data_IF_005541864169
#
_entry.id   IF_005541864169
#
_cell.length_a   1.000
_cell.length_b   1.000
_cell.length_c   1.000
_cell.angle_alpha   90.00
_cell.angle_beta   90.00
_cell.angle_gamma   90.00
#
_symmetry.space_group_name_H-M   'P 1'
#
loop_
_entity.id
_entity.type
_entity.pdbx_description
1 polymer ?
#
# COMPACT_ATOMS: atom_id res chain seq x y z
N UNK A 1 -47.07 -86.48 37.83
CA UNK A 1 -45.98 -86.41 36.80
C UNK A 1 -45.23 -85.24 36.71
N UNK A 2 -43.87 -85.84 36.62
CA UNK A 2 -43.41 -86.18 35.74
C UNK A 2 -42.47 -86.36 35.12
N UNK A 3 -41.14 -85.60 34.71
CA UNK A 3 -39.99 -84.98 34.06
C UNK A 3 -39.90 -84.04 33.52
N UNK A 4 -38.89 -83.33 33.14
CA UNK A 4 -38.06 -83.37 33.34
C UNK A 4 -37.13 -81.59 33.21
N UNK A 5 -36.48 -81.72 34.19
CA UNK A 5 -35.29 -80.47 33.95
C UNK A 5 -34.26 -80.72 33.18
N UNK A 6 -33.75 -79.36 32.03
CA UNK A 6 -32.53 -79.38 31.86
C UNK A 6 -32.50 -78.12 31.18
N UNK A 7 -31.92 -77.01 32.16
CA UNK A 7 -30.88 -76.35 31.75
C UNK A 7 -30.87 -75.54 30.48
N UNK A 8 -30.97 -74.46 30.55
CA UNK A 8 -30.66 -73.05 29.58
C UNK A 8 -29.16 -72.97 30.00
N UNK A 9 -28.51 -72.71 29.24
CA UNK A 9 -26.82 -72.81 29.12
C UNK A 9 -26.33 -71.40 29.79
N UNK A 10 -24.95 -71.83 30.46
CA UNK A 10 -24.63 -70.58 30.45
C UNK A 10 -24.07 -69.59 29.20
N UNK A 11 -24.40 -70.10 28.31
CA UNK A 11 -23.79 -69.47 27.31
C UNK A 11 -25.05 -68.53 26.85
N UNK A 12 -26.09 -68.90 26.97
CA UNK A 12 -27.30 -67.65 26.86
C UNK A 12 -27.44 -66.54 28.11
N UNK A 13 -26.78 -66.33 29.09
CA UNK A 13 -26.46 -65.64 29.95
C UNK A 13 -25.74 -64.44 29.83
N UNK A 14 -24.35 -64.85 29.53
CA UNK A 14 -23.01 -63.91 28.81
C UNK A 14 -23.35 -63.32 27.53
N UNK A 15 -24.45 -63.56 26.67
CA UNK A 15 -24.86 -62.80 25.51
C UNK A 15 -25.77 -61.47 25.57
N UNK A 16 -26.44 -61.72 27.00
CA UNK A 16 -26.91 -60.59 27.54
C UNK A 16 -26.16 -59.76 28.40
N UNK A 17 -25.59 -60.10 29.11
CA UNK A 17 -24.17 -59.12 29.69
C UNK A 17 -23.54 -58.17 28.45
N UNK A 18 -23.45 -59.00 27.68
CA UNK A 18 -22.51 -58.44 26.30
C UNK A 18 -23.18 -57.34 25.34
N UNK A 19 -24.47 -57.45 25.22
CA UNK A 19 -25.22 -56.96 24.59
C UNK A 19 -25.44 -55.16 25.51
N UNK A 20 -25.13 -55.42 26.54
CA UNK A 20 -25.92 -53.99 27.41
C UNK A 20 -24.12 -53.45 28.19
N UNK A 21 -23.10 -53.91 27.72
CA UNK A 21 -21.80 -53.45 27.61
C UNK A 21 -20.97 -52.50 26.05
N UNK A 22 -21.72 -53.27 25.06
CA UNK A 22 -21.45 -53.11 23.97
C UNK A 22 -22.25 -51.77 23.34
N UNK A 23 -23.35 -51.20 24.17
CA UNK A 23 -24.26 -49.79 23.98
C UNK A 23 -23.37 -48.64 25.11
N UNK A 24 -22.68 -48.85 25.52
CA UNK A 24 -21.99 -47.84 26.79
C UNK A 24 -20.57 -47.56 25.80
N UNK A 25 -20.02 -48.51 24.82
CA UNK A 25 -18.78 -48.42 24.12
C UNK A 25 -19.21 -47.75 22.79
N UNK A 26 -20.62 -47.69 22.29
CA UNK A 26 -20.96 -46.81 21.18
C UNK A 26 -20.96 -45.06 21.93
N UNK A 27 -21.34 -45.11 23.12
CA UNK A 27 -21.52 -43.81 23.15
C UNK A 27 -20.13 -42.84 23.75
N UNK A 28 -18.85 -43.90 23.96
CA UNK A 28 -17.26 -43.43 24.55
C UNK A 28 -17.05 -43.00 22.53
N UNK A 29 -17.63 -43.90 21.98
CA UNK A 29 -16.92 -43.77 20.29
C UNK A 29 -17.54 -42.70 19.51
N UNK A 30 -18.78 -42.06 20.31
CA UNK A 30 -19.18 -40.87 19.68
C UNK A 30 -18.65 -39.49 20.49
N UNK A 31 -18.40 -39.43 21.15
CA UNK A 31 -17.14 -38.48 22.22
C UNK A 31 -15.96 -38.51 21.86
N UNK A 32 -15.43 -39.33 20.88
CA UNK A 32 -14.18 -39.03 20.36
C UNK A 32 -14.25 -38.44 18.39
N UNK A 33 -15.47 -38.27 18.30
CA UNK A 33 -15.57 -37.49 16.98
C UNK A 33 -16.33 -35.92 17.46
N UNK A 34 -15.96 -35.31 18.90
CA UNK A 34 -16.02 -33.93 18.83
C UNK A 34 -15.37 -33.13 19.31
N UNK A 35 -13.79 -33.65 18.71
CA UNK A 35 -12.46 -32.45 19.41
C UNK A 35 -11.37 -32.48 18.19
N UNK A 36 -11.89 -33.07 16.63
CA UNK A 36 -10.73 -32.39 15.63
C UNK A 36 -11.29 -31.91 14.68
N UNK A 37 -12.05 -30.64 14.79
CA UNK A 37 -12.26 -29.98 13.88
C UNK A 37 -10.65 -28.54 14.27
N UNK A 38 -9.87 -29.82 14.90
CA UNK A 38 -8.43 -28.97 13.83
C UNK A 38 -8.27 -28.36 13.36
N UNK A 39 -8.98 -27.34 12.71
CA UNK A 39 -7.28 -26.04 11.99
C UNK A 39 -6.65 -26.66 10.70
N UNK A 40 -6.96 -27.54 10.58
CA UNK A 40 -5.94 -27.25 9.21
C UNK A 40 -5.51 -26.14 8.47
N UNK A 41 -5.34 -25.07 9.41
CA UNK A 41 -4.45 -23.72 8.72
C UNK A 41 -3.52 -25.01 8.94
N UNK A 42 -2.83 -25.45 7.81
CA UNK A 42 -1.77 -25.50 7.52
C UNK A 42 -0.76 -24.54 7.82
N UNK A 43 0.45 -24.92 9.13
CA UNK A 43 1.42 -24.30 9.74
C UNK A 43 2.26 -24.28 8.71
N UNK A 44 2.42 -23.40 7.25
CA UNK A 44 2.86 -23.36 6.44
C UNK A 44 3.26 -22.01 6.69
N UNK A 45 4.41 -22.42 7.29
CA UNK A 45 5.48 -21.08 8.24
C UNK A 45 4.70 -20.09 6.46
N UNK A 46 4.25 -18.88 7.16
CA UNK A 46 3.80 -17.84 5.99
C UNK A 46 5.61 -17.32 5.58
N UNK A 47 5.39 -17.92 4.06
CA UNK A 47 6.73 -17.00 3.38
C UNK A 47 6.96 -15.56 3.81
N UNK A 48 7.98 -15.30 4.47
CA UNK A 48 8.31 -13.65 4.96
C UNK A 48 9.05 -13.44 3.90
N UNK A 49 8.78 -12.48 2.59
CA UNK A 49 9.86 -11.81 1.66
C UNK A 49 10.52 -10.95 3.12
N UNK A 50 12.08 -11.58 2.87
CA UNK A 50 12.74 -10.55 3.32
C UNK A 50 13.28 -10.09 2.50
N UNK A 51 13.64 -9.59 1.07
CA UNK A 51 14.65 -9.02 0.40
C UNK A 51 13.84 -9.18 -1.51
N UNK A 52 14.12 -8.66 -2.34
CA UNK A 52 14.27 -9.16 -3.29
C UNK A 52 15.61 -8.41 -4.36
N UNK A 53 16.09 -9.42 -4.97
CA UNK A 53 17.54 -9.13 -5.69
C UNK A 53 17.24 -8.87 -7.05
N UNK A 54 18.03 -8.31 -7.68
CA UNK A 54 17.92 -8.25 -9.38
C UNK A 54 18.87 -8.41 -10.04
N UNK A 55 19.12 -8.54 -11.19
CA UNK A 55 20.32 -8.65 -11.83
C UNK A 55 20.14 -8.60 -13.57
N UNK A 56 20.63 -8.50 -14.26
CA UNK A 56 20.26 -7.85 -15.75
C UNK A 56 21.43 -8.39 -16.72
N UNK A 57 20.30 -8.79 -18.06
CA UNK A 57 21.50 -9.36 -19.07
C UNK A 57 21.53 -8.47 -20.33
N UNK A 58 22.36 -7.65 -20.83
CA UNK A 58 23.49 -7.22 -20.53
C UNK A 58 24.03 -6.84 -18.97
N UNK A 59 25.10 -6.42 -18.22
CA UNK A 59 25.14 -5.93 -17.01
C UNK A 59 25.01 -4.20 -17.50
N UNK A 60 25.57 -3.81 -18.97
CA UNK A 60 25.59 -2.75 -18.82
C UNK A 60 24.72 -2.53 -20.02
N UNK A 61 23.50 -2.02 -20.09
CA UNK A 61 22.21 -1.39 -21.16
C UNK A 61 22.68 -0.60 -21.67
N UNK A 62 21.95 -0.84 -23.12
CA UNK A 62 22.21 0.15 -23.83
C UNK A 62 20.16 0.42 -24.18
N UNK A 63 19.52 1.66 -24.69
CA UNK A 63 18.42 1.85 -25.17
C UNK A 63 18.69 1.08 -26.15
N UNK A 64 17.45 0.63 -26.91
CA UNK A 64 17.00 0.14 -28.03
C UNK A 64 17.42 -1.61 -28.07
N UNK A 65 17.91 -2.02 -27.45
CA UNK A 65 18.67 -3.52 -26.84
C UNK A 65 17.98 -3.96 -26.40
N UNK A 66 17.60 -5.47 -26.57
CA UNK A 66 17.15 -6.37 -25.42
C UNK A 66 18.01 -6.35 -24.66
N UNK A 67 17.28 -5.95 -23.05
CA UNK A 67 17.65 -6.55 -21.67
C UNK A 67 16.61 -7.81 -21.16
N UNK A 68 17.51 -8.50 -20.44
CA UNK A 68 16.95 -9.70 -19.35
C UNK A 68 16.78 -8.98 -18.28
N UNK A 69 15.84 -8.77 -17.45
CA UNK A 69 15.47 -8.41 -15.75
C UNK A 69 15.00 -9.61 -15.35
N UNK A 70 16.03 -9.81 -14.32
CA UNK A 70 15.91 -11.49 -13.31
C UNK A 70 15.57 -11.14 -12.13
N UNK A 71 15.21 -11.37 -11.50
CA UNK A 71 14.39 -11.03 -9.67
C UNK A 71 14.74 -12.48 -9.38
N UNK A 72 15.08 -12.13 -7.74
CA UNK A 72 15.09 -13.26 -6.76
C UNK A 72 15.02 -12.94 -5.59
N UNK A 73 14.11 -13.60 -5.19
CA UNK A 73 13.12 -13.18 -3.88
C UNK A 73 13.28 -14.12 -3.01
N UNK A 74 14.28 -13.70 -1.88
CA UNK A 74 14.71 -14.60 -0.45
C UNK A 74 13.65 -14.32 1.02
N UNK A 75 13.50 -15.21 1.18
CA UNK A 75 12.90 -14.93 2.92
C UNK A 75 13.74 -14.83 4.10
N UNK A 76 13.29 -14.73 5.43
CA UNK A 76 14.37 -14.01 6.22
C UNK A 76 15.54 -15.09 6.69
N UNK A 77 15.69 -16.57 5.98
CA UNK A 77 16.77 -17.31 6.03
C UNK A 77 17.77 -17.05 5.24
N UNK A 78 16.96 -16.10 3.68
CA UNK A 78 17.84 -15.62 2.70
C UNK A 78 18.01 -17.10 1.88
N UNK A 79 17.08 -17.90 1.64
CA UNK A 79 16.84 -18.91 1.11
C UNK A 79 15.89 -18.74 -0.10
N UNK A 80 15.99 -18.93 -1.23
CA UNK A 80 15.00 -18.48 -2.82
C UNK A 80 13.47 -19.19 -2.66
N UNK A 81 12.71 -18.45 -2.92
CA UNK A 81 11.39 -18.43 -2.56
C UNK A 81 10.98 -19.12 -4.26
N UNK A 82 11.07 -20.48 -4.48
CA UNK A 82 11.00 -21.07 -5.49
C UNK A 82 9.71 -21.17 -6.17
N UNK A 83 8.37 -20.66 -5.25
CA UNK A 83 7.20 -20.75 -5.50
C UNK A 83 6.46 -19.65 -4.75
N UNK A 84 5.68 -18.74 -5.70
CA UNK A 84 5.29 -17.54 -4.90
C UNK A 84 3.39 -17.74 -5.27
N UNK A 85 3.03 -18.93 -5.97
CA UNK A 85 1.76 -19.40 -6.46
C UNK A 85 0.82 -19.37 -5.25
N UNK A 86 -0.08 -18.72 -4.79
CA UNK A 86 -1.20 -18.82 -3.70
C UNK A 86 -0.36 -17.74 -2.66
N UNK A 87 0.89 -17.21 -2.33
CA UNK A 87 1.19 -16.47 -1.37
C UNK A 87 1.05 -14.66 -2.21
N UNK A 88 1.35 -14.25 -3.49
CA UNK A 88 1.29 -13.50 -4.42
C UNK A 88 1.58 -13.23 -5.34
N UNK A 89 1.82 -12.10 -5.94
CA UNK A 89 2.48 -12.26 -7.19
C UNK A 89 3.21 -10.61 -7.46
N UNK A 90 4.66 -11.24 -7.94
CA UNK A 90 5.56 -9.96 -8.74
C UNK A 90 4.92 -8.94 -9.40
N UNK A 91 4.70 -7.74 -9.25
CA UNK A 91 4.24 -6.44 -10.11
C UNK A 91 5.77 -5.99 -10.56
N UNK A 92 6.33 -5.29 -11.54
CA UNK A 92 7.02 -4.51 -11.73
C UNK A 92 6.73 -3.04 -12.15
N UNK A 93 7.07 -1.98 -11.63
CA UNK A 93 6.82 -0.98 -11.97
C UNK A 93 8.09 -0.19 -12.26
N UNK A 94 8.24 0.07 -14.06
CA UNK A 94 9.95 0.71 -14.17
C UNK A 94 9.40 2.04 -15.14
N UNK A 95 9.43 2.79 -14.54
CA UNK A 95 9.27 4.73 -14.78
C UNK A 95 10.83 4.78 -14.98
N UNK A 96 11.21 5.77 -15.73
CA UNK A 96 12.18 6.71 -16.43
C UNK A 96 12.09 7.87 -15.24
N UNK A 97 12.95 8.99 -15.02
CA UNK A 97 13.88 9.53 -14.25
C UNK A 97 12.70 10.91 -14.16
N UNK A 98 12.07 11.21 -15.37
CA UNK A 98 11.15 12.34 -15.45
C UNK A 98 10.00 11.93 -15.53
N UNK A 99 9.78 10.64 -15.41
CA UNK A 99 8.16 10.23 -15.01
C UNK A 99 7.39 9.90 -16.76
N UNK A 100 8.71 10.18 -17.96
CA UNK A 100 7.73 9.97 -19.25
C UNK A 100 7.73 8.69 -19.63
N UNK A 101 8.31 8.18 -19.34
CA UNK A 101 8.36 6.63 -19.44
C UNK A 101 7.69 5.75 -18.26
N UNK A 102 6.76 4.96 -18.54
CA UNK A 102 6.18 3.81 -17.62
C UNK A 102 5.57 2.63 -17.96
N UNK A 103 6.05 1.35 -16.86
CA UNK A 103 5.69 0.06 -18.03
C UNK A 103 5.04 -0.62 -16.23
N UNK A 104 4.13 -1.41 -16.49
CA UNK A 104 3.64 -2.42 -15.53
C UNK A 104 3.60 -4.15 -16.39
N UNK A 105 4.69 -4.51 -15.62
CA UNK A 105 4.95 -5.76 -15.78
C UNK A 105 4.38 -6.63 -14.70
N UNK A 106 4.19 -8.02 -15.11
CA UNK A 106 4.22 -9.25 -14.52
C UNK A 106 5.07 -10.16 -14.83
N UNK A 107 6.24 -10.56 -14.30
CA UNK A 107 7.35 -11.30 -14.60
C UNK A 107 7.34 -12.77 -14.42
N UNK A 108 7.51 -13.50 -15.52
CA UNK A 108 6.92 -15.16 -15.33
C UNK A 108 8.09 -16.03 -14.49
N UNK A 109 8.15 -16.53 -13.11
CA UNK A 109 8.48 -17.34 -12.49
C UNK A 109 8.80 -18.91 -13.06
N UNK A 110 10.37 -18.67 -12.97
CA UNK A 110 11.28 -20.34 -13.60
C UNK A 110 10.96 -21.10 -12.18
N UNK A 111 11.38 -22.56 -12.81
CA UNK A 111 11.77 -23.78 -12.12
C UNK A 111 12.83 -23.47 -10.96
N UNK A 112 13.60 -22.23 -11.54
CA UNK A 112 14.90 -22.18 -10.10
C UNK A 112 14.23 -21.15 -9.12
N UNK A 113 12.94 -20.49 -8.98
CA UNK A 113 12.43 -19.64 -8.77
C UNK A 113 12.26 -18.13 -9.17
N UNK A 114 13.52 -17.81 -9.65
CA UNK A 114 13.84 -16.44 -10.88
C UNK A 114 12.44 -16.34 -11.10
N UNK A 115 12.27 -14.60 -10.98
CA UNK A 115 11.25 -14.01 -12.51
C UNK A 115 11.97 -13.26 -13.13
N UNK A 116 11.16 -13.47 -14.44
CA UNK A 116 12.50 -13.08 -15.24
C UNK A 116 11.43 -12.01 -16.94
N UNK A 117 12.09 -11.21 -16.67
CA UNK A 117 11.38 -10.84 -18.33
C UNK A 117 12.35 -10.74 -19.02
N UNK A 118 12.44 -11.37 -20.40
CA UNK A 118 13.49 -11.76 -21.54
C UNK A 118 13.87 -10.76 -22.33
N UNK A 119 13.26 -9.65 -22.30
CA UNK A 119 13.84 -9.25 -23.91
C UNK A 119 13.02 -7.21 -23.63
N UNK A 120 13.19 -7.11 -22.35
CA UNK A 120 12.65 -5.26 -22.11
C UNK A 120 13.84 -5.10 -22.64
N UNK A 121 12.54 -3.62 -23.65
CA UNK A 121 13.66 -2.67 -24.32
C UNK A 121 13.34 -1.23 -23.73
N UNK A 122 14.23 -0.76 -23.45
CA UNK A 122 14.24 0.09 -22.83
C UNK A 122 14.11 1.32 -24.10
N UNK A 123 13.51 2.70 -24.21
CA UNK A 123 13.29 2.83 -25.44
C UNK A 123 14.40 4.26 -25.69
N UNK A 124 14.88 4.89 -24.28
CA UNK A 124 15.99 6.22 -24.65
C UNK A 124 16.97 5.65 -23.48
N UNK A 125 17.62 6.51 -23.71
CA UNK A 125 19.13 6.03 -22.56
C UNK A 125 18.72 7.48 -21.30
N UNK A 126 18.35 6.89 -19.82
CA UNK A 126 17.91 7.76 -19.28
C UNK A 126 18.65 6.96 -17.68
N UNK A 127 18.06 7.48 -16.89
CA UNK A 127 17.90 6.41 -15.09
C UNK A 127 16.70 6.50 -15.27
N UNK A 128 16.49 5.36 -15.17
CA UNK A 128 15.14 4.10 -14.50
C UNK A 128 15.25 4.22 -13.25
N UNK A 129 13.51 3.82 -12.65
CA UNK A 129 13.69 3.14 -10.94
C UNK A 129 12.68 2.05 -11.47
N UNK A 130 12.77 1.30 -11.08
CA UNK A 130 11.82 0.18 -10.81
C UNK A 130 11.29 0.22 -9.41
N UNK A 131 10.32 -0.62 -9.32
CA UNK A 131 9.34 -0.43 -8.34
C UNK A 131 9.10 -1.76 -8.24
N UNK A 132 9.80 -2.96 -7.24
CA UNK A 132 9.52 -4.30 -7.62
C UNK A 132 8.72 -4.56 -6.23
N UNK A 133 7.30 -5.08 -6.45
CA UNK A 133 6.07 -4.90 -5.44
C UNK A 133 5.84 -6.52 -5.68
N UNK A 134 5.51 -6.92 -4.09
CA UNK A 134 4.69 -8.61 -3.91
C UNK A 134 3.38 -7.76 -3.39
N UNK A 135 2.41 -7.83 -4.16
CA UNK A 135 1.15 -7.71 -4.01
C UNK A 135 0.80 -9.15 -3.45
N UNK A 136 -0.35 -9.29 -2.30
CA UNK A 136 -0.89 -9.96 -1.59
C UNK A 136 -2.43 -9.48 -0.63
N UNK A 137 -3.26 -10.63 -1.12
CA UNK A 137 -3.82 -10.68 0.07
C UNK A 137 -4.27 -10.67 1.60
N UNK A 138 -2.74 -11.76 1.88
CA UNK A 138 -2.60 -12.46 3.39
C UNK A 138 -1.51 -11.41 3.50
N UNK A 139 -0.85 -10.24 2.86
CA UNK A 139 -0.05 -9.54 3.50
C UNK A 139 -0.18 -8.39 3.46
N UNK A 140 0.67 -7.49 4.04
CA UNK A 140 1.12 -5.95 3.57
C UNK A 140 1.97 -6.14 2.26
N UNK A 141 1.98 -5.52 1.37
CA UNK A 141 2.65 -5.61 -0.09
C UNK A 141 4.22 -5.44 0.54
N UNK A 142 5.07 -5.97 0.21
CA UNK A 142 6.69 -6.13 -0.05
C UNK A 142 6.73 -5.37 -1.41
N UNK A 143 7.70 -4.64 -1.07
CA UNK A 143 8.46 -3.69 -2.06
C UNK A 143 10.08 -3.44 -2.12
N UNK A 144 10.82 -3.53 -2.68
CA UNK A 144 12.02 -2.74 -2.96
C UNK A 144 12.38 -2.00 -4.52
N UNK A 145 12.90 -1.14 -4.38
CA UNK A 145 13.35 -0.25 -5.52
C UNK A 145 14.82 -0.67 -5.82
N UNK A 146 14.79 -0.09 -7.04
CA UNK A 146 16.09 -0.45 -8.10
C UNK A 146 16.08 0.63 -8.82
N UNK A 147 17.70 1.37 -8.78
CA UNK A 147 18.18 2.28 -9.97
C UNK A 147 19.22 1.89 -10.92
N UNK A 148 18.26 2.05 -12.09
CA UNK A 148 19.38 1.57 -13.74
C UNK A 148 19.59 2.57 -14.47
N UNK A 149 20.72 2.75 -14.86
CA UNK A 149 21.56 3.43 -15.69
C UNK A 149 21.36 2.84 -17.56
N UNK A 150 20.22 2.93 -17.79
CA UNK A 150 20.29 3.10 -19.39
C UNK A 150 21.47 4.10 -20.44
N UNK A 151 22.31 3.47 -21.14
CA UNK A 151 23.32 4.29 -21.81
C UNK A 151 22.52 4.53 -23.35
N UNK A 152 22.74 5.69 -23.79
CA UNK A 152 21.87 6.13 -25.30
C UNK A 152 21.76 7.99 -25.32
N UNK A 153 21.20 8.01 -26.17
CA UNK A 153 20.68 9.44 -26.50
C UNK A 153 19.78 9.80 -25.42
N UNK A 154 20.44 10.64 -24.59
CA UNK A 154 19.81 11.41 -23.09
C UNK A 154 18.80 11.96 -24.08
N UNK A 155 17.72 12.30 -24.08
CA UNK A 155 16.84 13.45 -24.29
C UNK A 155 16.74 14.09 -23.03
N UNK A 156 16.28 15.61 -23.22
CA UNK A 156 16.10 16.45 -22.56
C UNK A 156 15.11 16.08 -21.25
N UNK A 157 15.42 16.16 -20.41
CA UNK A 157 14.42 15.86 -18.96
C UNK A 157 13.46 16.56 -18.87
N UNK A 158 12.34 16.42 -19.29
CA UNK A 158 11.46 17.48 -18.79
C UNK A 158 10.11 17.59 -17.69
N UNK A 159 10.26 18.55 -16.40
CA UNK A 159 9.92 18.32 -15.24
C UNK A 159 8.40 17.96 -15.62
N UNK A 160 7.79 17.54 -15.16
CA UNK A 160 6.36 17.32 -15.12
C UNK A 160 5.67 18.47 -14.56
N UNK A 161 4.27 18.81 -15.12
CA UNK A 161 3.18 19.78 -14.57
C UNK A 161 1.88 19.27 -14.31
N UNK A 162 1.43 19.79 -13.26
CA UNK A 162 0.03 19.36 -12.87
C UNK A 162 -0.71 20.16 -13.98
N UNK A 163 -1.52 18.83 -14.42
CA UNK A 163 -2.53 19.15 -15.84
C UNK A 163 -3.84 20.33 -15.32
N UNK A 164 -3.66 21.25 -16.33
CA UNK A 164 -4.78 22.41 -16.16
C UNK A 164 -6.42 21.58 -16.08
N UNK A 165 -6.56 20.71 -16.93
CA UNK A 165 -7.63 20.29 -17.41
C UNK A 165 -7.01 17.87 -17.32
N UNK A 166 -8.19 17.62 -16.11
CA UNK A 166 -8.01 16.42 -15.81
C UNK A 166 -9.06 15.73 -16.89
N UNK A 167 -8.91 15.74 -18.03
CA UNK A 167 -9.86 15.01 -19.12
C UNK A 167 -8.69 14.90 -19.92
N UNK A 168 -8.25 13.37 -21.03
CA UNK A 168 -7.49 13.14 -21.94
C UNK A 168 -8.60 12.41 -22.93
N UNK A 169 -7.59 12.72 -24.47
CA UNK A 169 -8.01 11.80 -25.43
C UNK A 169 -7.16 10.96 -25.76
N UNK A 170 -7.10 9.82 -26.13
CA UNK A 170 -5.84 8.48 -26.40
C UNK A 170 -7.08 7.87 -26.84
N UNK A 171 -6.50 7.39 -28.48
CA UNK A 171 -6.74 6.05 -29.14
C UNK A 171 -8.30 6.11 -29.36
N UNK A 172 -9.16 6.79 -29.27
CA UNK A 172 -10.68 7.18 -29.61
C UNK A 172 -11.50 6.87 -28.60
N UNK A 173 -10.75 6.98 -27.02
CA UNK A 173 -11.54 6.91 -26.00
C UNK A 173 -10.92 8.56 -25.54
N UNK A 174 -12.07 8.76 -24.47
CA UNK A 174 -11.94 10.00 -23.60
C UNK A 174 -12.44 9.29 -22.14
N UNK A 175 -11.09 9.73 -21.33
CA UNK A 175 -10.82 9.71 -20.05
C UNK A 175 -10.71 10.88 -18.93
N UNK A 176 -11.67 10.94 -17.87
CA UNK A 176 -11.94 11.80 -17.34
C UNK A 176 -11.70 11.42 -16.25
N UNK A 177 -10.47 11.85 -15.14
CA UNK A 177 -10.58 11.88 -13.46
C UNK A 177 -10.70 13.24 -12.85
N UNK A 178 -11.94 13.10 -12.07
CA UNK A 178 -12.39 13.57 -10.87
C UNK A 178 -12.12 13.34 -9.57
N UNK A 179 -11.80 14.00 -8.58
CA UNK A 179 -11.50 14.07 -7.19
C UNK A 179 -12.54 14.47 -6.84
N UNK A 180 -13.00 13.55 -5.69
CA UNK A 180 -14.15 14.25 -4.61
C UNK A 180 -13.78 14.56 -3.07
N UNK A 181 -13.49 15.80 -3.41
CA UNK A 181 -12.57 17.00 -2.55
C UNK A 181 -11.64 17.24 -3.16
N UNK A 182 -10.59 17.77 -2.04
CA UNK A 182 -9.36 18.89 -2.04
C UNK A 182 -8.22 17.14 -2.11
N UNK A 183 -7.12 17.10 -2.74
CA UNK A 183 -5.71 16.40 -2.98
C UNK A 183 -5.28 16.50 -1.78
N UNK A 184 -5.13 16.30 -0.55
CA UNK A 184 -4.27 16.66 0.88
C UNK A 184 -3.85 15.46 1.15
N UNK A 185 -2.32 15.63 1.59
CA UNK A 185 -1.28 14.46 2.01
C UNK A 185 -2.00 13.90 3.59
N UNK A 186 -1.75 12.76 3.49
CA UNK A 186 -2.42 12.27 4.81
C UNK A 186 -3.72 11.93 4.37
N UNK A 187 -4.67 12.52 3.76
CA UNK A 187 -6.34 11.80 3.55
C UNK A 187 -6.72 11.44 2.50
N UNK A 188 -7.48 9.97 2.90
CA UNK A 188 -8.12 9.42 1.53
C UNK A 188 -8.95 10.36 1.20
N UNK A 189 -8.77 9.90 -0.24
CA UNK A 189 -9.06 9.96 -1.42
C UNK A 189 -9.84 9.11 -2.39
N UNK A 190 -11.41 9.74 -2.97
CA UNK A 190 -11.38 8.12 -3.70
C UNK A 190 -11.21 8.92 -5.63
N UNK A 191 -10.53 8.63 -6.21
CA UNK A 191 -10.62 9.25 -7.29
C UNK A 191 -11.42 8.22 -8.40
N UNK A 192 -12.46 8.97 -9.10
CA UNK A 192 -13.43 8.45 -10.11
C UNK A 192 -12.83 8.89 -11.63
N UNK A 193 -12.49 7.66 -12.17
CA UNK A 193 -12.29 7.59 -13.38
C UNK A 193 -13.33 7.29 -14.22
N UNK A 194 -14.03 8.01 -15.19
CA UNK A 194 -15.45 7.61 -16.15
C UNK A 194 -14.59 7.68 -17.64
N UNK A 195 -14.55 6.58 -18.35
CA UNK A 195 -14.57 6.13 -19.82
C UNK A 195 -15.12 6.58 -21.01
N UNK A 196 -14.96 7.14 -21.74
CA UNK A 196 -16.04 7.35 -22.83
C UNK A 196 -15.57 6.68 -23.91
N UNK A 197 -16.43 6.50 -25.03
CA UNK A 197 -16.22 6.74 -26.80
C UNK A 197 -15.68 7.99 -27.25
N UNK A 198 -14.89 8.58 -27.63
CA UNK A 198 -14.47 10.01 -28.44
C UNK A 198 -16.08 10.14 -29.45
N UNK A 199 -15.88 9.14 -30.04
CA UNK A 199 -16.80 9.38 -31.90
C UNK A 199 -18.27 9.23 -31.20
N UNK A 200 -18.45 8.53 -30.41
CA UNK A 200 -20.18 8.34 -29.65
C UNK A 200 -20.97 9.19 -28.72
N UNK A 201 -19.44 9.47 -27.47
CA UNK A 201 -19.75 9.96 -26.30
C UNK A 201 -20.36 8.87 -25.37
N UNK A 202 -20.74 7.84 -25.63
CA UNK A 202 -21.32 6.62 -25.01
C UNK A 202 -20.30 6.05 -24.12
N UNK A 203 -20.93 5.63 -22.93
CA UNK A 203 -19.80 3.98 -21.45
C UNK A 203 -19.52 3.60 -22.51
N UNK A 204 -18.18 3.32 -22.57
CA UNK A 204 -17.20 2.01 -22.61
C UNK A 204 -18.41 1.10 -21.30
N UNK A 205 -19.23 0.04 -22.34
CA UNK A 205 -19.94 -1.06 -21.15
C UNK A 205 -18.85 -2.31 -21.13
N UNK A 206 -17.76 -2.52 -21.46
CA UNK A 206 -16.72 -3.47 -20.77
C UNK A 206 -15.78 -3.52 -21.24
N UNK A 207 -14.77 -3.66 -20.34
CA UNK A 207 -13.55 -3.99 -20.21
C UNK A 207 -12.87 -5.09 -19.59
N UNK A 208 -11.41 -5.69 -20.54
CA UNK A 208 -10.66 -6.66 -20.57
C UNK A 208 -10.11 -6.63 -19.15
N UNK A 209 -9.50 -7.92 -18.77
CA UNK A 209 -8.98 -7.66 -17.58
C UNK A 209 -7.65 -7.45 -17.71
N UNK A 210 -6.43 -6.46 -17.16
CA UNK A 210 -5.27 -6.55 -17.47
C UNK A 210 -4.02 -7.53 -16.17
N UNK A 211 -3.57 -7.94 -16.08
CA UNK A 211 -3.32 -8.50 -14.72
C UNK A 211 -4.02 -8.89 -13.54
N UNK A 212 -4.92 -9.51 -14.13
CA UNK A 212 -6.07 -9.96 -13.47
C UNK A 212 -7.14 -9.08 -12.67
N UNK A 213 -6.74 -7.69 -13.32
CA UNK A 213 -7.88 -6.68 -12.86
C UNK A 213 -8.30 -5.76 -13.84
N UNK A 214 -9.53 -5.09 -14.22
CA UNK A 214 -10.05 -4.40 -14.97
C UNK A 214 -9.28 -2.71 -15.45
N UNK A 215 -9.27 -2.65 -14.03
CA UNK A 215 -8.02 -1.11 -13.89
C UNK A 215 -7.14 -1.00 -13.10
N UNK A 216 -5.77 -0.86 -13.31
CA UNK A 216 -5.21 -0.32 -12.37
C UNK A 216 -4.54 1.04 -12.44
N UNK A 217 -3.91 1.96 -11.10
CA UNK A 217 -3.95 2.76 -10.87
C UNK A 217 -2.64 3.28 -10.21
N UNK A 218 -1.86 3.75 -10.94
CA UNK A 218 -0.22 3.97 -10.41
C UNK A 218 0.04 5.36 -9.95
N UNK A 219 0.37 6.10 -8.68
CA UNK A 219 0.67 7.32 -8.50
C UNK A 219 2.31 7.40 -8.12
N UNK A 220 2.87 7.91 -8.53
CA UNK A 220 4.29 8.16 -8.12
C UNK A 220 4.62 9.43 -8.25
N UNK A 221 5.31 10.43 -7.51
CA UNK A 221 5.70 11.78 -7.17
C UNK A 221 6.91 12.29 -7.83
N UNK A 222 6.84 13.77 -8.27
CA UNK A 222 7.90 13.86 -8.75
C UNK A 222 9.65 13.12 -8.44
N UNK A 223 9.74 13.19 -7.27
CA UNK A 223 10.90 12.71 -6.73
C UNK A 223 11.13 11.42 -6.77
N UNK A 224 10.02 10.32 -7.52
CA UNK A 224 10.55 9.37 -7.16
C UNK A 224 10.57 8.33 -5.49
N UNK A 225 10.20 8.99 -4.51
CA UNK A 225 10.15 7.99 -3.23
C UNK A 225 9.36 7.91 -2.56
N UNK A 226 7.70 8.46 -3.35
CA UNK A 226 6.55 7.80 -3.16
C UNK A 226 5.80 7.57 -4.33
N UNK A 227 5.51 5.58 -3.72
CA UNK A 227 4.72 4.72 -4.49
C UNK A 227 3.73 4.39 -3.89
N UNK A 228 2.26 4.78 -5.33
CA UNK A 228 1.00 4.29 -4.67
C UNK A 228 0.74 3.22 -5.93
N UNK A 229 -0.04 1.87 -5.54
CA UNK A 229 -0.31 1.18 -6.38
C UNK A 229 -2.07 1.01 -6.26
N UNK A 230 -3.12 1.32 -6.44
CA UNK A 230 -4.29 1.25 -6.32
C UNK A 230 -5.25 0.07 -7.92
N UNK A 231 -6.08 -1.05 -6.87
CA UNK A 231 -6.73 -1.44 -7.85
C UNK A 231 -7.85 -0.74 -8.07
N UNK A 232 -8.58 -0.57 -9.05
CA UNK A 232 -10.31 -0.64 -9.40
C UNK A 232 -11.15 -1.23 -8.90
N UNK A 233 -12.32 -0.27 -8.08
CA UNK A 233 -13.67 -0.71 -7.34
C UNK A 233 -14.48 -0.36 -8.70
N UNK A 234 -15.24 -1.51 -8.89
CA UNK A 234 -16.62 -0.54 -10.07
C UNK A 234 -17.31 -0.09 -9.27
N UNK A 235 -17.27 1.05 -9.81
CA UNK A 235 -18.23 1.96 -9.24
C UNK A 235 -20.07 1.27 -9.47
N UNK A 236 -20.39 0.33 -8.30
CA UNK A 236 -21.15 -0.62 -8.26
C UNK A 236 -21.44 -1.64 -7.37
N UNK A 237 -20.20 -2.16 -6.91
CA UNK A 237 -20.27 -3.96 -6.24
C UNK A 237 -19.51 -3.55 -4.94
N UNK A 238 -19.44 -1.92 -4.30
CA UNK A 238 -18.81 -1.64 -3.10
C UNK A 238 -18.63 -0.69 -3.10
N UNK A 239 -19.78 0.43 -2.59
CA UNK A 239 -19.27 1.90 -2.32
C UNK A 239 -20.23 2.07 -0.81
N UNK A 240 -20.13 1.24 -0.29
CA UNK A 240 -20.96 1.38 1.58
C UNK A 240 -19.99 2.24 1.94
N UNK A 241 -20.30 3.51 2.31
CA UNK A 241 -19.66 4.49 2.98
C UNK A 241 -19.54 3.53 4.41
N UNK A 242 -18.03 3.14 4.52
CA UNK A 242 -18.32 2.45 5.97
C UNK A 242 -18.44 3.80 7.28
N UNK A 243 -19.41 4.14 7.46
CA UNK A 243 -19.57 4.77 9.11
C UNK A 243 -18.97 3.75 9.44
N UNK A 244 -18.21 3.45 10.58
CA UNK A 244 -17.92 3.06 11.94
C UNK A 244 -19.00 3.03 12.74
N UNK A 245 -19.97 1.58 12.17
CA UNK A 245 -20.74 1.08 13.40
C UNK A 245 -21.06 -0.33 13.10
N UNK A 246 -20.45 -1.27 14.27
CA UNK A 246 -20.08 -2.71 14.21
C UNK A 246 -21.85 -3.27 13.90
N UNK A 247 -22.04 -4.17 12.81
CA UNK A 247 -22.86 -5.28 12.89
C UNK A 247 -22.84 -6.29 11.65
N UNK A 248 -22.12 -6.89 12.25
CA UNK A 248 -22.21 -8.35 10.75
C UNK A 248 -23.16 -8.90 10.56
N UNK A 249 -23.53 -8.93 9.00
CA UNK A 249 -25.00 -9.49 8.26
C UNK A 249 -24.29 -9.94 7.25
N UNK A 250 -24.13 -11.07 7.00
CA UNK A 250 -24.20 -11.90 6.04
C UNK A 250 -25.16 -12.11 5.50
N UNK A 251 -25.24 -10.98 4.23
CA UNK A 251 -26.17 -11.47 3.20
C UNK A 251 -25.23 -12.51 2.03
N UNK A 252 -25.67 -13.54 1.36
CA UNK A 252 -25.76 -13.93 0.20
C UNK A 252 -25.72 -12.76 -0.88
N UNK A 253 -24.88 -12.31 -1.56
CA UNK A 253 -25.07 -11.43 -2.66
C UNK A 253 -24.88 -12.23 -3.86
N UNK A 254 -26.10 -12.15 -4.30
CA UNK A 254 -26.08 -13.11 -5.77
C UNK A 254 -26.83 -11.94 -6.66
N UNK A 255 -25.49 -11.00 -7.15
CA UNK A 255 -26.01 -9.94 -7.75
C UNK A 255 -25.84 -10.05 -8.70
N UNK A 256 -26.88 -9.71 -9.54
CA UNK A 256 -28.08 -9.57 -10.84
C UNK A 256 -27.09 -8.36 -11.79
N UNK A 257 -26.28 -8.82 -12.49
CA UNK A 257 -25.57 -7.67 -13.22
C UNK A 257 -25.92 -6.45 -14.41
N UNK A 258 -27.19 -6.54 -14.03
CA UNK A 258 -28.35 -5.56 -14.91
C UNK A 258 -28.70 -4.23 -14.12
N UNK A 259 -28.34 -4.55 -13.28
CA UNK A 259 -29.08 -3.06 -12.36
C UNK A 259 -27.93 -2.01 -11.92
N UNK A 260 -27.05 -1.52 -12.63
CA UNK A 260 -25.87 -0.39 -12.58
C UNK A 260 -26.63 0.54 -13.33
N UNK A 261 -27.18 1.71 -12.84
CA UNK A 261 -26.96 2.65 -13.59
C UNK A 261 -26.32 3.29 -14.69
N UNK A 262 -26.76 3.25 -16.46
CA UNK A 262 -26.27 3.35 -17.22
C UNK A 262 -25.08 4.41 -17.23
N UNK A 263 -25.26 5.29 -16.53
CA UNK A 263 -24.15 6.49 -15.67
C UNK A 263 -22.76 5.82 -15.21
N UNK A 264 -23.23 5.14 -14.62
CA UNK A 264 -21.97 4.03 -13.16
C UNK A 264 -21.46 3.16 -14.17
N UNK A 265 -22.30 2.68 -15.24
CA UNK A 265 -21.15 2.03 -16.66
C UNK A 265 -19.76 2.49 -17.22
N UNK A 266 -18.96 1.81 -17.04
CA UNK A 266 -17.71 2.75 -17.38
C UNK A 266 -16.86 3.73 -16.27
N UNK A 267 -17.43 3.61 -15.33
CA UNK A 267 -17.17 4.26 -14.14
C UNK A 267 -16.01 3.64 -13.23
N UNK A 268 -14.73 3.86 -12.87
CA UNK A 268 -13.30 2.56 -11.88
C UNK A 268 -13.42 4.33 -10.71
N UNK A 269 -13.43 3.16 -9.86
CA UNK A 269 -13.30 4.26 -8.45
C UNK A 269 -11.91 3.65 -7.85
N UNK A 270 -11.04 4.66 -8.02
CA UNK A 270 -9.71 4.11 -7.33
C UNK A 270 -9.17 5.08 -5.44
N UNK A 271 -9.48 4.32 -4.47
CA UNK A 271 -9.16 4.97 -2.84
C UNK A 271 -7.37 5.03 -3.21
N UNK A 272 -7.00 6.10 -3.15
CA UNK A 272 -5.70 6.31 -2.66
C UNK A 272 -5.63 7.47 -1.26
N UNK A 273 -4.59 7.20 -0.64
CA UNK A 273 -4.01 8.13 0.35
C UNK A 273 -2.22 8.05 -0.18
N UNK A 274 -2.60 9.68 -0.35
CA UNK A 274 -1.19 10.35 -0.62
C UNK A 274 -0.38 10.77 0.63
N UNK A 275 1.09 10.10 0.47
CA UNK A 275 1.83 9.99 1.93
C UNK A 275 2.21 11.51 2.06
N UNK A 276 2.73 12.36 1.07
CA UNK A 276 3.27 13.45 1.03
C UNK A 276 2.23 14.50 0.22
N UNK A 277 2.75 15.70 0.12
CA UNK A 277 2.52 16.90 -0.61
C UNK A 277 3.56 16.69 -2.04
N UNK A 278 3.54 17.64 -3.08
CA UNK A 278 3.67 17.64 -4.08
C UNK A 278 3.09 17.31 -5.57
N UNK A 279 3.98 17.04 -6.22
CA UNK A 279 3.49 16.86 -8.00
C UNK A 279 3.48 15.28 -7.70
N UNK A 280 2.46 14.69 -8.26
CA UNK A 280 1.97 13.43 -8.80
C UNK A 280 2.13 13.05 -10.37
N UNK A 281 2.47 11.74 -10.60
CA UNK A 281 2.31 11.57 -12.02
C UNK A 281 1.62 10.39 -11.73
N UNK A 282 -0.16 10.11 -12.13
CA UNK A 282 -0.84 9.05 -12.05
C UNK A 282 -1.02 8.24 -13.47
N UNK A 283 -0.75 7.38 -13.53
CA UNK A 283 -1.02 6.31 -15.02
C UNK A 283 -2.37 5.02 -14.22
N UNK A 284 -3.58 6.04 -14.97
CA UNK A 284 -4.66 4.99 -15.21
C UNK A 284 -4.48 3.70 -17.14
N UNK A 285 -4.47 2.58 -15.85
CA UNK A 285 -4.42 1.27 -17.09
C UNK A 285 -6.04 0.61 -17.12
N UNK A 286 -6.43 0.84 -18.10
CA UNK A 286 -7.31 -0.17 -18.48
C UNK A 286 -7.05 -0.66 -19.50
N UNK A 287 -8.13 -2.13 -20.27
CA UNK A 287 -7.74 -2.62 -21.24
C UNK A 287 -9.02 -2.67 -22.31
N UNK A 288 -9.16 -2.64 -23.16
CA UNK A 288 -10.71 -3.14 -24.16
C UNK A 288 -10.56 -3.19 -25.82
N UNK A 289 -10.83 -3.78 -26.22
CA UNK A 289 -10.63 -4.57 -27.23
C UNK A 289 -9.29 -5.26 -27.17
N UNK A 290 -8.87 -6.23 -25.93
CA UNK A 290 -7.47 -6.73 -26.29
C UNK A 290 -6.31 -5.05 -26.53
N UNK A 291 -6.87 -3.81 -26.07
CA UNK A 291 -5.89 -3.39 -26.34
C UNK A 291 -5.44 -2.56 -25.00
N UNK A 292 -4.39 -2.46 -24.64
CA UNK A 292 -3.65 -1.66 -23.21
C UNK A 292 -3.74 -0.01 -23.67
N UNK A 293 -4.32 0.46 -22.62
CA UNK A 293 -4.99 1.76 -22.60
C UNK A 293 -3.93 2.56 -21.31
N UNK A 294 -2.67 3.25 -21.04
CA UNK A 294 -1.83 3.97 -20.50
C UNK A 294 -2.50 5.34 -20.54
N UNK A 295 -2.97 5.93 -19.31
CA UNK A 295 -3.83 7.58 -19.53
C UNK A 295 -2.73 8.32 -18.38
N UNK A 296 -1.77 8.98 -18.78
CA UNK A 296 -0.94 10.35 -17.32
C UNK A 296 -1.98 10.87 -17.17
N UNK A 297 -2.16 11.32 -16.16
CA UNK A 297 -2.70 12.30 -15.31
C UNK A 297 -1.37 13.22 -14.38
N UNK A 298 -1.07 14.45 -14.24
CA UNK A 298 -0.65 15.34 -13.19
C UNK A 298 -1.38 15.79 -12.43
N UNK A 299 -1.04 15.72 -10.93
CA UNK A 299 -1.33 16.64 -10.01
C UNK A 299 -1.12 16.83 -8.54
N UNK A 300 -1.51 18.20 -8.64
CA UNK A 300 -0.78 18.04 -7.31
C UNK A 300 -1.47 18.03 -6.05
N UNK A 301 -0.69 17.37 -5.25
CA UNK A 301 -1.60 16.98 -3.62
C UNK A 301 -0.64 18.39 -2.91
N UNK A 302 -2.10 18.66 -2.32
CA UNK A 302 -1.27 19.70 -1.18
C UNK A 302 -1.17 19.38 -0.09
N UNK A 303 -0.37 19.85 1.04
CA UNK A 303 0.09 19.75 2.51
C UNK A 303 -1.27 19.39 3.72
N UNK A 304 -1.30 18.73 3.95
CA UNK A 304 -2.67 18.51 5.00
C UNK A 304 -2.75 19.79 5.86
N UNK A 305 -1.64 20.75 5.57
CA UNK A 305 -1.86 22.04 6.47
C UNK A 305 -2.05 23.13 5.27
N UNK A 306 -2.55 23.93 5.28
CA UNK A 306 -2.53 25.39 4.35
C UNK A 306 -1.35 25.99 5.19
N UNK A 307 0.34 25.62 4.97
CA UNK A 307 1.35 26.15 5.63
C UNK A 307 1.68 27.55 5.80
N UNK A 308 0.31 28.39 5.03
CA UNK A 308 0.82 29.68 4.59
C UNK A 308 -0.08 31.20 5.64
N UNK A 309 -0.89 30.50 6.49
CA UNK A 309 -0.84 31.68 7.78
C UNK A 309 -0.15 31.56 9.17
N UNK A 310 0.44 29.70 8.82
CA UNK A 310 1.11 29.78 10.56
C UNK A 310 2.81 29.89 10.10
N UNK A 311 3.48 30.27 8.59
CA UNK A 311 4.55 30.41 8.22
C UNK A 311 4.79 31.32 8.48
N UNK A 312 4.18 32.93 8.52
CA UNK A 312 4.32 34.67 8.60
C UNK A 312 4.07 34.31 10.51
N UNK A 313 4.20 33.75 11.06
CA UNK A 313 4.15 33.87 12.86
C UNK A 313 5.36 33.75 13.25
N UNK A 314 5.71 35.15 13.46
CA UNK A 314 6.94 35.75 14.02
C UNK A 314 7.51 35.07 15.25
N UNK A 315 8.82 34.47 15.15
CA UNK A 315 9.89 33.47 16.06
C UNK A 315 10.68 34.84 16.43
N UNK A 316 10.98 34.69 17.71
CA UNK A 316 12.62 35.13 17.77
C UNK A 316 13.63 34.80 17.60
N UNK A 317 14.60 35.95 16.97
CA UNK A 317 15.72 36.06 15.97
C UNK A 317 16.64 34.94 16.72
N UNK A 318 17.61 33.95 15.89
CA UNK A 318 17.81 33.03 16.22
C UNK A 318 17.43 31.41 16.71
N UNK A 319 16.30 31.78 16.81
CA UNK A 319 15.30 30.36 17.06
C UNK A 319 14.90 29.34 15.79
N UNK A 320 15.05 28.34 16.06
CA UNK A 320 15.09 27.32 15.00
C UNK A 320 13.44 26.62 15.26
N UNK A 321 12.73 27.60 14.29
CA UNK A 321 11.23 26.71 13.98
C UNK A 321 10.74 25.40 14.02
N UNK A 322 10.10 24.84 14.56
CA UNK A 322 9.17 23.75 14.86
C UNK A 322 7.63 24.14 14.98
N UNK A 323 6.78 23.26 13.27
CA UNK A 323 5.53 23.13 13.60
C UNK A 323 4.83 22.14 14.28
N UNK A 324 4.19 21.99 15.19
CA UNK A 324 3.10 21.47 15.17
C UNK A 324 1.85 21.38 14.49
N UNK A 325 1.71 20.26 14.23
CA UNK A 325 0.64 19.51 12.70
C UNK A 325 -0.35 18.42 13.45
N UNK A 326 -1.15 18.51 12.60
CA UNK A 326 -2.17 17.23 12.71
C UNK A 326 -1.94 15.92 12.84
N UNK A 327 -0.66 15.99 11.88
CA UNK A 327 0.04 14.85 11.51
C UNK A 327 1.72 14.63 12.10
N UNK A 328 2.20 15.68 12.96
CA UNK A 328 2.94 15.59 13.92
C UNK A 328 4.27 16.78 13.79
N UNK A 329 5.40 16.64 13.82
CA UNK A 329 6.02 17.91 14.21
C UNK A 329 6.64 18.19 12.48
N UNK A 330 7.16 19.35 12.12
CA UNK A 330 7.75 19.93 10.68
C UNK A 330 9.08 21.11 11.15
N UNK A 331 10.10 20.27 10.94
CA UNK A 331 10.43 19.32 10.77
C UNK A 331 10.15 18.17 12.06
N UNK A 332 10.88 17.16 11.77
CA UNK A 332 10.36 15.84 12.81
C UNK A 332 11.99 14.97 12.64
N UNK A 333 13.02 15.55 12.14
CA UNK A 333 14.31 15.51 12.71
C UNK A 333 14.98 16.43 12.52
N UNK A 334 15.57 16.96 13.16
CA UNK A 334 16.85 18.19 13.12
C UNK A 334 18.05 17.42 13.84
N UNK A 335 19.56 17.97 12.25
CA UNK A 335 20.54 18.22 13.09
C UNK A 335 21.23 19.00 13.35
N UNK A 336 21.98 19.26 14.37
CA UNK A 336 22.70 20.73 14.55
C UNK A 336 23.77 20.16 14.88
N UNK A 337 24.77 21.04 14.97
CA UNK A 337 26.14 20.65 15.20
C UNK A 337 26.85 21.29 16.89
N UNK A 338 27.20 20.67 17.23
CA UNK A 338 27.73 21.14 18.85
C UNK A 338 28.46 22.40 18.79
N UNK A 339 28.32 23.09 19.95
CA UNK A 339 28.88 24.17 20.85
C UNK A 339 27.38 25.41 20.63
N UNK A 340 26.84 26.06 20.06
CA UNK A 340 26.15 26.96 20.04
C UNK A 340 24.73 26.71 20.88
N UNK A 341 24.35 27.01 22.14
CA UNK A 341 22.64 26.63 22.29
C UNK A 341 21.71 26.40 21.47
N UNK A 342 20.67 25.51 21.04
CA UNK A 342 19.72 25.31 19.84
C UNK A 342 18.59 25.86 20.33
N UNK A 343 18.31 27.17 20.14
CA UNK A 343 16.42 27.34 20.60
C UNK A 343 15.88 26.70 19.62
N UNK A 344 14.43 26.46 20.15
CA UNK A 344 13.22 25.29 19.43
C UNK A 344 12.60 26.64 19.45
N UNK A 345 11.38 27.26 18.37
CA UNK A 345 10.35 27.62 18.31
C UNK A 345 9.16 26.79 17.95
N UNK A 346 8.29 26.77 18.76
CA UNK A 346 7.61 25.38 18.45
C UNK A 346 6.15 26.62 18.43
N UNK A 347 5.64 26.08 16.96
CA UNK A 347 4.14 27.23 16.67
C UNK A 347 3.04 25.72 16.58
N UNK A 348 1.84 26.29 16.87
CA UNK A 348 0.88 25.27 16.68
C UNK A 348 0.16 25.57 16.12
N UNK A 349 -0.63 24.75 14.79
CA UNK A 349 -1.19 25.07 13.71
C UNK A 349 -2.66 25.33 13.79
N UNK A 350 -3.40 24.56 14.85
CA UNK A 350 -4.51 24.53 15.25
C UNK A 350 -4.92 23.67 16.61
N UNK A 351 -5.88 23.55 17.00
CA UNK A 351 -6.51 22.95 18.08
C UNK A 351 -6.90 21.70 18.04
N UNK A 352 -6.94 20.97 16.95
CA UNK A 352 -7.44 19.35 16.50
C UNK A 352 -5.33 18.84 16.28
N UNK A 353 -4.98 19.68 16.93
CA UNK A 353 -3.33 18.89 16.84
C UNK A 353 -2.86 18.52 18.50
N UNK A 354 -2.18 17.38 18.34
CA UNK A 354 -1.79 16.79 19.91
C UNK A 354 -0.85 17.56 20.46
N UNK A 355 -0.82 18.91 20.01
CA UNK A 355 0.49 19.56 20.62
C UNK A 355 0.36 20.63 21.54
N UNK A 356 -0.94 20.44 23.09
CA UNK A 356 -0.73 21.06 23.86
C UNK A 356 0.18 21.09 25.05
N UNK A 357 0.70 19.98 25.20
CA UNK A 357 1.83 19.79 25.77
C UNK A 357 3.22 19.03 24.96
N UNK A 358 4.35 19.87 24.88
CA UNK A 358 5.78 18.60 24.67
C UNK A 358 6.28 18.40 25.61
N UNK A 359 6.83 16.89 25.40
CA UNK A 359 7.59 16.76 26.30
C UNK A 359 9.18 16.15 26.09
N UNK A 360 10.21 16.40 26.44
CA UNK A 360 11.46 16.23 26.40
C UNK A 360 11.80 15.22 27.48
N UNK A 361 11.62 13.25 27.47
CA UNK A 361 11.83 12.90 28.36
C UNK A 361 13.53 12.85 28.97
N UNK A 362 14.29 12.71 27.96
CA UNK A 362 16.00 13.01 28.90
C UNK A 362 16.14 14.28 29.19
N UNK A 363 15.32 15.35 28.83
CA UNK A 363 15.89 16.65 29.68
C UNK A 363 15.13 17.01 30.77
N UNK A 364 14.09 16.24 30.87
CA UNK A 364 12.75 16.94 32.06
C UNK A 364 12.39 18.16 31.35
N UNK A 365 12.38 18.63 30.37
CA UNK A 365 11.49 19.71 30.06
C UNK A 365 10.53 19.05 29.15
N UNK A 366 9.12 19.92 29.58
CA UNK A 366 7.66 19.93 29.84
C UNK A 366 7.13 21.28 29.17
N UNK A 367 6.73 21.20 28.24
CA UNK A 367 6.08 22.88 27.43
C UNK A 367 4.64 22.23 27.38
N UNK A 368 3.86 23.31 28.44
CA UNK A 368 2.40 23.00 28.75
C UNK A 368 1.49 24.64 27.84
N UNK A 369 0.37 24.09 27.53
CA UNK A 369 -0.08 25.00 26.99
C UNK A 369 -0.05 25.93 26.23
N UNK A 370 0.52 25.32 25.18
CA UNK A 370 0.71 25.89 23.80
C UNK A 370 0.21 26.45 23.08
N UNK A 371 -0.12 27.77 22.92
CA UNK A 371 -1.42 28.29 21.51
C UNK A 371 -1.29 27.69 20.37
N UNK A 372 -2.36 28.59 19.93
CA UNK A 372 -2.49 27.96 18.41
C UNK A 372 -1.98 29.52 17.81
N UNK A 373 -1.27 29.11 16.92
CA UNK A 373 -0.58 30.87 16.37
C UNK A 373 0.61 31.61 16.74
N UNK A 374 1.07 30.45 18.33
CA UNK A 374 1.97 31.19 18.93
C UNK A 374 3.15 31.05 19.06
N UNK A 375 4.18 31.48 19.00
CA UNK A 375 5.89 30.48 19.07
C UNK A 375 5.76 30.65 20.54
N UNK A 376 6.21 29.29 20.76
CA UNK A 376 6.64 28.84 22.39
C UNK A 376 8.08 28.50 22.23
N UNK A 377 9.18 28.92 23.09
CA UNK A 377 10.25 28.42 22.83
C UNK A 377 10.78 27.46 23.76
N UNK A 378 12.14 26.87 23.25
CA UNK A 378 13.19 26.05 24.75
C UNK A 378 14.49 26.30 24.06
N UNK A 379 14.92 26.18 24.81
CA UNK A 379 16.25 25.53 24.51
C UNK A 379 17.30 24.46 25.18
N UNK A 380 17.92 23.92 23.73
CA UNK A 380 18.06 22.41 24.07
C UNK A 380 19.75 22.52 23.96
N UNK A 381 20.57 22.05 25.26
CA UNK A 381 21.92 21.50 24.87
C UNK A 381 22.43 20.62 24.42
N UNK A 382 23.58 21.45 23.56
CA UNK A 382 24.43 20.94 22.57
C UNK A 382 25.83 20.69 22.66
N UNK A 383 26.46 21.15 23.30
CA UNK A 383 27.33 20.71 24.25
C UNK A 383 28.36 19.38 23.83
N UNK A 384 27.53 18.26 24.29
CA UNK A 384 27.41 16.62 24.08
C UNK A 384 27.15 16.34 22.50
N UNK A 385 27.80 15.35 21.91
CA UNK A 385 26.84 14.89 21.11
C UNK A 385 25.80 13.75 21.31
N UNK A 386 24.81 13.93 20.74
CA UNK A 386 23.77 12.80 21.53
C UNK A 386 22.21 12.71 20.40
N UNK A 387 21.57 12.28 20.86
CA UNK A 387 20.35 11.98 20.08
C UNK A 387 19.59 12.67 21.24
N UNK A 388 18.51 13.65 21.47
CA UNK A 388 16.95 14.10 22.24
C UNK A 388 16.22 13.76 21.43
N UNK A 389 15.16 13.13 22.11
CA UNK A 389 13.65 12.71 21.46
C UNK A 389 12.48 14.13 22.03
N UNK A 390 12.03 14.45 21.51
CA UNK A 390 10.84 14.95 21.91
C UNK A 390 9.31 14.61 21.35
N UNK A 391 8.40 14.89 21.86
CA UNK A 391 7.03 14.33 21.64
C UNK A 391 5.90 14.97 22.20
N UNK A 392 5.09 14.99 21.21
CA UNK A 392 3.10 15.38 22.10
C UNK A 392 2.79 13.68 22.54
N UNK A 393 1.03 14.23 22.60
CA UNK A 393 0.30 13.10 22.76
C UNK A 393 0.24 11.77 21.99
N UNK A 394 0.79 12.46 20.66
CA UNK A 394 0.34 11.16 19.46
C UNK A 394 2.02 11.20 18.68
N UNK A 395 2.61 12.02 18.49
CA UNK A 395 3.60 11.84 17.87
C UNK A 395 5.04 12.36 18.23
N UNK A 396 6.49 11.58 17.82
CA UNK A 396 7.46 11.87 18.06
C UNK A 396 8.15 12.47 16.92
N UNK A 397 9.64 13.32 17.33
CA UNK A 397 10.38 13.81 16.39
C UNK A 397 11.78 13.94 17.37
N UNK A 398 13.18 14.19 16.64
CA UNK A 398 14.02 13.75 17.25
C UNK A 398 15.35 15.19 16.92
N UNK A 399 16.13 15.15 17.40
CA UNK A 399 17.62 16.47 17.50
C UNK A 399 18.18 15.17 17.49
N UNK A 400 19.73 15.30 16.52
CA UNK A 400 20.65 14.91 16.43
C UNK A 400 21.47 15.98 16.35
N UNK A 401 22.95 15.92 17.67
CA UNK A 401 23.52 16.82 17.65
C UNK A 401 24.95 15.88 17.11
N UNK A 402 25.73 16.81 16.29
CA UNK A 402 26.55 16.23 15.62
C UNK A 402 28.20 16.68 15.83
N UNK A 403 28.91 15.85 15.77
CA UNK A 403 30.52 16.27 16.15
C UNK A 403 30.61 18.09 15.42
#
# INVERSE_FOLDING_TARGET
MGRKMSQLSASKKILIVFLLSLISLISQACQAGLEKGNSFESTASQVRISNIEMQTEPQSIQFNTPTKLIFLLRDEKNEIIKNLSGIGELHLIIVSRDLNDFYHLKPTQREDGAFVINDFIFPRGDDYKIYAEIKSNKFNAFMRTFDLKISGSEQESSKIKPDDNLQKEIDGLIISLRNEGKLVAGEPIVLRYRVVESASRKPIQEFDEYLGEKAHFIAINEGLNEFLHSRAHEAGRSYVKHNHDHQESRIHEQEDENLLPISERATFLAELTFPKEGIYKIWAEFMHNAKLFTVPFVVNVQSAIEDKSFSEVKIPDDSFKVLITNNGFRPNRIEYKRGKPLTLAFVRLGNETCGDEIVFDKLGIRLKNIPTGEAVTTQIPTEEEGTFNFRCGKHNATIKIMR
#
